data_IF_021991805432
#
_entry.id   IF_021991805432
#
_cell.length_a   1.000
_cell.length_b   1.000
_cell.length_c   1.000
_cell.angle_alpha   90.00
_cell.angle_beta   90.00
_cell.angle_gamma   90.00
#
_symmetry.space_group_name_H-M   'P 1'
#
loop_
_entity.id
_entity.type
_entity.pdbx_description
1 polymer ?
#
# COMPACT_ATOMS: atom_id res chain seq x y z
N UNK A 1 6.81 33.28 4.03
CA UNK A 1 5.58 32.26 3.31
C UNK A 1 6.18 31.21 2.54
N UNK A 2 6.14 30.31 2.44
CA UNK A 2 6.23 29.41 0.66
C UNK A 2 5.42 28.46 0.53
N UNK A 3 4.59 28.00 -0.48
CA UNK A 3 3.50 27.31 -0.51
C UNK A 3 4.29 25.89 -0.69
N UNK A 4 3.95 24.64 -0.01
CA UNK A 4 4.14 23.71 -0.03
C UNK A 4 3.73 23.01 -1.12
N UNK A 5 4.80 22.41 -2.02
CA UNK A 5 4.62 21.66 -3.37
C UNK A 5 3.99 20.61 -3.71
N UNK A 6 5.12 19.87 -2.23
CA UNK A 6 4.33 18.16 -2.69
C UNK A 6 4.60 17.65 -0.89
N UNK A 7 3.38 16.59 -0.64
CA UNK A 7 3.66 15.59 0.42
C UNK A 7 3.98 14.22 0.14
N UNK A 8 4.75 13.70 0.99
CA UNK A 8 5.07 12.63 1.05
C UNK A 8 3.79 11.69 2.35
N UNK A 9 3.70 10.47 1.79
CA UNK A 9 2.32 10.16 2.79
C UNK A 9 2.55 8.22 2.42
N UNK A 10 1.97 7.72 3.30
CA UNK A 10 1.34 6.12 3.48
C UNK A 10 0.25 6.40 2.34
N UNK A 11 -0.04 5.78 1.45
CA UNK A 11 -1.02 5.47 0.72
C UNK A 11 -1.09 4.18 0.03
N UNK A 12 -1.51 3.31 -0.15
CA UNK A 12 -2.18 2.40 -0.43
C UNK A 12 -3.19 1.27 -0.62
N UNK A 13 -3.80 -0.06 -1.18
CA UNK A 13 -4.95 -0.27 -1.05
C UNK A 13 -5.01 -0.87 0.55
N UNK A 14 -4.11 -0.90 1.37
CA UNK A 14 -4.22 -0.92 2.85
C UNK A 14 -3.91 -0.14 3.84
N UNK A 15 -3.54 1.03 3.38
CA UNK A 15 -3.62 2.32 4.37
C UNK A 15 -4.32 3.47 3.19
N UNK A 16 -5.58 3.95 3.87
CA UNK A 16 -6.53 4.55 3.23
C UNK A 16 -6.75 5.93 4.05
N UNK A 17 -6.17 6.39 5.51
CA UNK A 17 -6.88 7.29 6.22
C UNK A 17 -6.29 8.84 5.62
N UNK A 18 -5.25 8.71 5.14
CA UNK A 18 -4.81 9.84 4.32
C UNK A 18 -6.39 10.53 3.34
N UNK A 19 -7.27 9.70 2.74
CA UNK A 19 -8.38 9.93 1.73
C UNK A 19 -8.96 10.76 2.83
N UNK A 20 -9.35 10.99 4.35
CA UNK A 20 -10.40 11.08 5.16
C UNK A 20 -9.92 13.44 4.90
N UNK A 21 -8.63 13.29 5.31
CA UNK A 21 -8.59 15.15 5.09
C UNK A 21 -7.26 15.28 4.47
N UNK A 22 -6.08 14.46 3.97
CA UNK A 22 -4.78 14.91 3.54
C UNK A 22 -4.86 14.87 2.08
N UNK A 23 -5.56 13.88 1.86
CA UNK A 23 -6.03 14.02 0.17
C UNK A 23 -6.52 15.15 -0.20
N UNK A 24 -7.56 15.15 0.44
CA UNK A 24 -8.39 16.39 -0.29
C UNK A 24 -7.87 17.67 -0.35
N UNK A 25 -7.48 17.26 1.02
CA UNK A 25 -6.86 19.07 1.03
C UNK A 25 -4.99 19.34 0.31
N UNK A 26 -4.66 18.01 -0.07
CA UNK A 26 -3.75 18.19 -1.00
C UNK A 26 -4.22 19.13 -2.45
N UNK A 27 -5.49 18.11 -2.65
CA UNK A 27 -6.07 18.31 -4.31
C UNK A 27 -6.71 19.57 -4.43
N UNK A 28 -7.32 20.35 -3.05
CA UNK A 28 -7.56 21.54 -2.76
C UNK A 28 -6.32 22.93 -3.46
N UNK A 29 -5.28 22.47 -2.81
CA UNK A 29 -4.40 23.12 -2.59
C UNK A 29 -3.52 23.17 -3.75
N UNK A 30 -4.14 22.13 -4.74
CA UNK A 30 -2.45 22.10 -5.73
C UNK A 30 -1.30 21.54 -5.07
N UNK A 31 -1.58 20.46 -4.51
CA UNK A 31 -0.37 20.56 -3.83
C UNK A 31 0.12 19.01 -4.32
N UNK A 32 1.43 18.67 -4.70
CA UNK A 32 1.73 16.87 -5.54
C UNK A 32 1.30 16.00 -4.36
N UNK A 33 1.27 14.51 -4.43
CA UNK A 33 0.67 13.72 -3.48
C UNK A 33 2.17 12.52 -3.88
N UNK A 34 3.14 11.91 -3.22
CA UNK A 34 4.38 11.06 -3.32
C UNK A 34 3.81 10.12 -2.17
N UNK A 35 3.23 9.16 -2.83
CA UNK A 35 3.09 7.58 -1.87
C UNK A 35 4.33 7.06 -1.48
N UNK A 36 4.59 6.95 -0.38
CA UNK A 36 5.68 6.00 0.54
C UNK A 36 4.33 4.55 0.53
N UNK A 37 5.48 3.36 0.37
CA UNK A 37 4.91 2.23 0.75
C UNK A 37 3.69 1.85 0.11
N UNK A 38 3.85 1.92 -1.43
CA UNK A 38 2.14 1.45 -2.14
C UNK A 38 2.17 0.18 -2.09
N UNK A 39 3.70 -0.50 -2.12
CA UNK A 39 3.11 -1.98 -2.07
C UNK A 39 2.66 -2.99 -0.59
N UNK A 40 2.38 -1.75 0.15
CA UNK A 40 2.34 -2.29 1.58
C UNK A 40 3.32 -2.83 2.37
N UNK A 41 4.60 -2.28 2.09
CA UNK A 41 5.99 -2.93 2.44
C UNK A 41 6.63 -4.02 1.78
N UNK A 42 5.94 -4.76 0.49
CA UNK A 42 6.42 -5.84 0.17
C UNK A 42 5.11 -6.86 0.42
N UNK A 43 4.08 -6.46 0.69
CA UNK A 43 2.59 -7.52 0.91
C UNK A 43 2.07 -7.40 -0.40
N UNK A 44 1.81 -6.34 -1.00
CA UNK A 44 0.83 -6.43 -2.20
C UNK A 44 1.41 -6.95 -3.36
N UNK A 45 2.91 -7.39 -3.15
CA UNK A 45 3.77 -7.72 -4.57
C UNK A 45 3.86 -9.84 -4.14
N UNK A 46 3.99 -9.98 -2.85
CA UNK A 46 4.56 -11.56 -2.19
C UNK A 46 3.50 -11.97 -1.52
N UNK A 47 2.12 -11.47 -0.79
CA UNK A 47 1.16 -11.79 0.12
C UNK A 47 1.78 -11.91 1.26
N UNK A 48 1.18 -13.22 1.84
CA UNK A 48 1.76 -13.56 3.28
C UNK A 48 2.81 -14.29 3.42
N UNK A 49 3.51 -15.29 2.50
CA UNK A 49 4.82 -15.48 2.25
C UNK A 49 5.79 -14.52 2.07
N UNK A 50 5.45 -13.15 1.99
CA UNK A 50 7.40 -12.35 2.17
C UNK A 50 7.45 -12.61 3.84
N UNK A 51 6.57 -13.19 4.79
CA UNK A 51 7.06 -13.60 5.95
C UNK A 51 8.15 -13.80 6.48
N UNK A 52 7.84 -15.39 5.47
CA UNK A 52 8.84 -16.41 5.34
C UNK A 52 10.10 -15.66 4.57
N UNK A 53 10.22 -14.80 3.92
CA UNK A 53 11.60 -14.54 3.46
C UNK A 53 12.27 -13.23 4.17
N UNK A 54 11.88 -13.05 5.23
CA UNK A 54 11.68 -11.96 6.24
C UNK A 54 13.40 -12.21 7.15
N UNK A 55 14.12 -12.00 6.74
CA UNK A 55 15.53 -11.55 8.08
C UNK A 55 15.46 -11.96 9.55
N UNK A 56 16.08 -12.36 10.22
CA UNK A 56 15.48 -12.13 11.85
C UNK A 56 14.98 -11.04 12.44
N UNK A 57 15.88 -9.79 12.32
CA UNK A 57 16.27 -8.63 12.52
C UNK A 57 15.42 -7.44 11.93
N UNK A 58 13.98 -7.92 10.36
CA UNK A 58 13.32 -7.06 9.80
C UNK A 58 12.54 -6.25 11.24
N UNK A 59 12.37 -5.42 10.61
CA UNK A 59 11.36 -4.47 11.56
C UNK A 59 10.08 -4.77 11.20
N UNK A 60 9.52 -4.92 9.90
CA UNK A 60 8.31 -5.78 9.99
C UNK A 60 7.77 -6.58 10.66
N UNK A 61 8.63 -7.30 11.29
CA UNK A 61 8.54 -8.43 12.30
C UNK A 61 7.71 -7.67 13.77
N UNK A 62 7.96 -6.82 13.47
CA UNK A 62 7.23 -5.86 14.91
C UNK A 62 6.06 -5.04 14.74
N UNK A 63 5.67 -5.18 13.22
CA UNK A 63 4.36 -4.55 12.68
C UNK A 63 3.12 -4.94 13.18
N UNK A 64 2.10 -4.80 13.74
CA UNK A 64 0.72 -5.47 14.09
C UNK A 64 0.40 -6.20 13.09
N UNK A 65 0.04 -5.87 11.27
CA UNK A 65 0.26 -5.81 10.00
C UNK A 65 1.05 -7.24 9.51
N UNK A 66 1.98 -7.70 10.17
CA UNK A 66 2.94 -9.02 9.80
C UNK A 66 2.83 -10.13 10.86
N UNK A 67 2.26 -9.73 12.29
CA UNK A 67 1.46 -10.90 13.03
C UNK A 67 0.63 -11.80 12.75
N UNK A 68 0.71 -12.62 13.36
CA UNK A 68 -0.05 -13.57 12.58
C UNK A 68 -2.07 -13.67 12.41
N UNK A 69 -2.21 -13.31 13.64
CA UNK A 69 -3.57 -13.13 13.29
C UNK A 69 -4.03 -12.24 12.09
N UNK A 70 -3.09 -11.09 12.31
CA UNK A 70 -3.39 -10.19 10.38
C UNK A 70 -2.99 -10.67 9.16
N UNK A 71 -1.96 -11.50 9.74
CA UNK A 71 -1.47 -12.23 8.18
C UNK A 71 -2.91 -13.16 7.69
N UNK A 72 -3.36 -13.75 8.12
CA UNK A 72 -4.56 -14.41 8.30
C UNK A 72 -5.62 -13.50 7.48
N UNK A 73 -5.97 -12.56 8.26
CA UNK A 73 -7.07 -11.94 7.54
C UNK A 73 -6.26 -11.13 6.04
N UNK A 74 -4.90 -10.83 6.08
CA UNK A 74 -4.98 -9.89 4.89
C UNK A 74 -3.84 -10.92 4.21
N UNK A 75 -4.27 -11.98 4.34
CA UNK A 75 -4.30 -13.29 3.14
C UNK A 75 -5.23 -13.16 2.33
N UNK A 76 -6.74 -13.20 2.86
CA UNK A 76 -7.83 -12.87 2.13
C UNK A 76 -7.80 -11.81 1.12
N UNK A 77 -7.66 -10.85 1.62
CA UNK A 77 -7.40 -9.64 0.82
C UNK A 77 -6.49 -9.72 -0.50
N UNK A 78 -5.27 -10.13 -0.59
CA UNK A 78 -4.47 -11.02 -1.29
C UNK A 78 -4.61 -11.82 -2.07
N UNK A 79 -5.87 -12.37 -1.98
CA UNK A 79 -6.24 -13.74 -2.45
C UNK A 79 -6.85 -12.81 -3.99
N UNK A 80 -7.98 -12.02 -3.47
CA UNK A 80 -8.40 -11.12 -4.37
C UNK A 80 -7.76 -10.24 -4.83
N UNK A 81 -6.48 -9.68 -4.49
CA UNK A 81 -6.09 -8.81 -5.27
C UNK A 81 -5.53 -9.84 -6.80
N UNK A 82 -5.22 -11.22 -6.48
CA UNK A 82 -4.71 -11.85 -7.48
C UNK A 82 -5.36 -12.03 -7.91
N UNK A 83 -6.66 -12.42 -7.82
CA UNK A 83 -8.22 -13.01 -8.29
C UNK A 83 -7.71 -11.91 -9.57
N UNK A 84 -8.21 -10.68 -9.23
CA UNK A 84 -8.21 -9.14 -10.24
C UNK A 84 -7.64 -9.24 -11.61
N UNK A 85 -5.73 -9.21 -10.55
CA UNK A 85 -4.63 -9.20 -11.10
C UNK A 85 -4.75 -9.95 -12.38
N UNK A 86 -4.76 -11.45 -11.74
CA UNK A 86 -4.96 -12.82 -13.08
C UNK A 86 -6.06 -11.98 -14.53
N UNK A 87 -7.19 -11.73 -14.15
CA UNK A 87 -8.22 -11.48 -14.92
C UNK A 87 -7.53 -10.34 -15.47
N UNK A 88 -6.77 -9.26 -15.47
CA UNK A 88 -5.87 -8.34 -15.92
C UNK A 88 -4.86 -8.61 -16.84
N UNK A 89 -4.07 -9.77 -16.67
CA UNK A 89 -3.02 -10.13 -17.05
C UNK A 89 -1.78 -9.40 -16.74
N UNK A 90 -1.93 -9.05 -15.10
CA UNK A 90 -0.60 -8.28 -14.89
C UNK A 90 -0.12 -8.81 -13.06
N UNK A 91 0.40 -8.55 -12.62
CA UNK A 91 0.76 -8.90 -11.39
C UNK A 91 0.27 -8.14 -10.54
N UNK A 92 0.14 -9.07 -9.07
CA UNK A 92 -0.34 -8.08 -7.61
C UNK A 92 0.10 -6.72 -7.40
N UNK A 93 1.50 -6.81 -7.77
CA UNK A 93 2.09 -5.53 -7.62
C UNK A 93 1.93 -4.34 -8.30
N UNK A 94 1.24 -4.44 -9.94
CA UNK A 94 1.24 -4.09 -11.04
C UNK A 94 -0.28 -3.40 -10.38
N UNK A 95 -0.97 -4.21 -10.22
CA UNK A 95 -2.08 -4.06 -10.11
C UNK A 95 -2.06 -3.07 -8.95
N UNK A 96 -1.83 -3.28 -7.67
CA UNK A 96 -1.35 -2.18 -6.47
C UNK A 96 -1.33 -0.63 -7.16
N UNK A 97 -0.16 -0.89 -7.71
CA UNK A 97 0.48 0.29 -8.27
C UNK A 97 -0.25 0.89 -8.75
N UNK A 98 -1.28 0.63 -10.19
CA UNK A 98 -2.12 0.93 -11.42
C UNK A 98 -3.16 1.55 -10.15
N UNK A 99 -3.36 0.59 -9.27
CA UNK A 99 -4.88 1.66 -8.44
C UNK A 99 -4.28 2.96 -7.63
N UNK A 100 -2.76 2.98 -7.29
CA UNK A 100 -2.95 4.27 -5.89
C UNK A 100 -2.76 5.25 -7.43
N UNK A 101 -1.75 4.96 -8.46
CA UNK A 101 -1.52 5.87 -9.40
C UNK A 101 -2.64 6.55 -9.96
N UNK A 102 -3.65 5.35 -10.30
CA UNK A 102 -5.47 6.17 -10.45
C UNK A 102 -6.05 6.66 -9.65
N UNK A 103 -5.79 6.90 -8.49
CA UNK A 103 -6.02 7.50 -7.59
C UNK A 103 -6.24 9.52 -7.79
N UNK A 104 -5.35 9.85 -8.51
CA UNK A 104 -5.40 11.17 -8.51
C UNK A 104 -4.38 12.05 -8.33
#
# INVERSE_FOLDING_TARGET
VHPITAVQIEWSLWSRDAEEDIIPTCRELGIGIVCYSPLGRGFLASGAKIVETLDQNDYRKTLPRFQQENLDHNKILYEKICAISEKKGCTPAQLALAWVHHQG
#
